data_IF_915125278422
#
_entry.id   IF_915125278422
#
_cell.length_a   1.000
_cell.length_b   1.000
_cell.length_c   1.000
_cell.angle_alpha   90.00
_cell.angle_beta   90.00
_cell.angle_gamma   90.00
#
_symmetry.space_group_name_H-M   'P 1'
#
loop_
_entity.id
_entity.type
_entity.pdbx_description
1 polymer ?
#
# COMPACT_ATOMS: atom_id res chain seq x y z
N UNK A 1 -49.17 40.91 -23.03
CA UNK A 1 -48.77 41.76 -23.54
C UNK A 1 -47.47 40.49 -24.09
N UNK A 2 -47.46 40.99 -25.55
CA UNK A 2 -46.20 39.74 -26.47
C UNK A 2 -45.05 41.14 -26.49
N UNK A 3 -44.10 39.71 -26.15
CA UNK A 3 -42.46 40.62 -26.48
C UNK A 3 -42.25 40.09 -28.18
N UNK A 4 -41.48 40.69 -29.17
CA UNK A 4 -40.79 40.39 -30.16
C UNK A 4 -39.84 39.69 -29.68
N UNK A 5 -38.94 38.76 -30.46
CA UNK A 5 -37.80 38.03 -30.20
C UNK A 5 -36.57 39.15 -29.92
N UNK A 6 -36.55 40.49 -30.70
CA UNK A 6 -35.46 40.92 -30.09
C UNK A 6 -35.38 41.50 -28.56
N UNK A 7 -36.75 42.37 -28.00
CA UNK A 7 -37.03 42.57 -26.89
C UNK A 7 -36.85 41.82 -25.88
N UNK A 8 -37.12 40.24 -26.02
CA UNK A 8 -37.35 39.30 -25.35
C UNK A 8 -35.57 38.46 -25.30
N UNK A 9 -34.95 39.32 -26.12
CA UNK A 9 -33.61 38.62 -26.02
C UNK A 9 -32.78 39.76 -25.47
N UNK A 10 -33.38 41.26 -25.35
CA UNK A 10 -32.50 42.19 -24.27
C UNK A 10 -32.91 42.20 -23.19
N UNK A 11 -34.24 41.94 -22.96
CA UNK A 11 -34.93 41.61 -21.13
C UNK A 11 -34.27 40.40 -20.53
N UNK A 12 -33.91 39.60 -21.20
CA UNK A 12 -33.62 38.09 -20.56
C UNK A 12 -31.85 37.92 -21.03
N UNK A 13 -31.15 38.80 -21.33
CA UNK A 13 -29.39 38.59 -21.31
C UNK A 13 -29.14 37.78 -22.47
N UNK A 14 -29.92 36.82 -23.55
CA UNK A 14 -29.66 36.41 -24.29
C UNK A 14 -29.50 36.88 -25.79
N UNK A 15 -28.81 35.93 -27.31
CA UNK A 15 -28.93 36.32 -27.91
C UNK A 15 -30.31 35.89 -28.98
N UNK A 16 -30.49 36.57 -29.94
CA UNK A 16 -31.74 36.32 -30.67
C UNK A 16 -31.34 34.84 -31.21
N UNK A 17 -30.16 34.54 -31.70
CA UNK A 17 -29.50 33.27 -31.97
C UNK A 17 -30.08 32.28 -31.26
N UNK A 18 -29.60 32.55 -29.61
CA UNK A 18 -29.67 31.51 -28.79
C UNK A 18 -31.35 31.08 -28.92
N UNK A 19 -32.35 32.27 -28.37
CA UNK A 19 -33.55 32.06 -28.57
C UNK A 19 -34.66 31.23 -29.96
N UNK A 20 -33.86 31.96 -31.37
CA UNK A 20 -34.09 31.26 -32.55
C UNK A 20 -33.52 29.36 -32.26
N UNK A 21 -32.26 28.87 -31.73
CA UNK A 21 -32.29 27.61 -31.15
C UNK A 21 -33.20 26.82 -30.72
N UNK A 22 -33.37 27.83 -29.32
CA UNK A 22 -34.77 27.31 -28.16
C UNK A 22 -36.00 26.84 -29.31
N UNK A 23 -36.21 27.83 -30.10
CA UNK A 23 -37.27 27.17 -31.01
C UNK A 23 -37.46 26.31 -31.93
N UNK A 24 -36.04 26.26 -32.96
CA UNK A 24 -35.95 25.15 -33.31
C UNK A 24 -35.65 23.68 -32.82
N UNK A 25 -35.22 23.87 -31.60
CA UNK A 25 -35.29 22.09 -30.95
C UNK A 25 -35.97 22.10 -30.02
N UNK A 26 -37.56 23.15 -30.15
CA UNK A 26 -39.06 23.05 -29.37
C UNK A 26 -39.02 23.18 -27.84
N UNK A 27 -37.81 23.46 -27.30
CA UNK A 27 -37.32 24.03 -25.86
C UNK A 27 -37.96 25.63 -25.69
N UNK A 28 -38.49 26.39 -26.23
CA UNK A 28 -39.00 27.70 -25.98
C UNK A 28 -39.77 28.06 -27.44
N UNK A 29 -41.25 27.27 -28.27
CA UNK A 29 -41.72 28.19 -28.92
C UNK A 29 -42.57 29.39 -29.08
N UNK A 30 -42.50 30.17 -29.95
CA UNK A 30 -43.87 31.71 -29.78
C UNK A 30 -45.13 31.34 -29.45
N UNK A 31 -45.84 32.06 -29.04
CA UNK A 31 -46.81 31.53 -28.41
C UNK A 31 -47.44 32.19 -29.99
N UNK A 32 -47.54 33.24 -30.63
CA UNK A 32 -48.14 33.87 -31.76
C UNK A 32 -47.16 34.37 -32.81
N UNK A 33 -47.05 34.50 -34.02
CA UNK A 33 -46.40 35.35 -35.25
C UNK A 33 -47.19 36.46 -35.60
N UNK A 34 -46.88 37.50 -35.91
CA UNK A 34 -47.34 38.93 -36.10
C UNK A 34 -47.93 38.65 -37.75
N UNK A 35 -48.73 39.13 -38.55
CA UNK A 35 -48.79 39.60 -39.57
C UNK A 35 -47.84 39.72 -40.57
N UNK A 36 -46.76 40.51 -40.13
CA UNK A 36 -45.75 40.30 -41.15
C UNK A 36 -44.47 39.36 -40.81
N UNK A 37 -44.80 38.53 -40.02
CA UNK A 37 -43.90 37.01 -40.01
C UNK A 37 -43.28 36.90 -38.79
N UNK A 38 -43.51 38.10 -37.74
CA UNK A 38 -42.08 38.29 -36.72
C UNK A 38 -42.85 37.40 -35.25
N UNK A 39 -41.68 36.68 -34.70
CA UNK A 39 -42.10 35.54 -33.41
C UNK A 39 -42.08 36.79 -32.29
N UNK A 40 -43.75 36.21 -31.67
CA UNK A 40 -44.07 37.22 -30.23
C UNK A 40 -44.08 36.11 -29.71
N UNK A 41 -43.90 36.22 -28.35
CA UNK A 41 -43.65 35.81 -26.86
C UNK A 41 -44.71 36.47 -25.94
N UNK A 42 -45.52 35.23 -25.58
CA UNK A 42 -46.35 35.38 -24.43
C UNK A 42 -45.61 35.25 -22.84
N UNK A 43 -46.38 36.05 -22.05
CA UNK A 43 -46.40 35.69 -20.57
C UNK A 43 -45.75 34.31 -19.95
N UNK A 44 -46.47 33.62 -20.53
CA UNK A 44 -46.10 31.91 -20.42
C UNK A 44 -44.57 31.45 -21.27
N UNK A 45 -44.05 31.81 -22.02
CA UNK A 45 -43.48 31.76 -22.98
C UNK A 45 -42.08 32.41 -22.00
N UNK A 46 -42.07 33.60 -21.64
CA UNK A 46 -41.04 34.45 -20.45
C UNK A 46 -41.10 33.63 -19.30
N UNK A 47 -41.81 32.96 -18.68
CA UNK A 47 -42.00 32.10 -17.70
C UNK A 47 -41.50 31.08 -17.87
N UNK A 48 -41.53 30.32 -18.46
CA UNK A 48 -40.56 29.19 -19.58
C UNK A 48 -39.28 29.36 -19.64
N UNK A 49 -39.12 30.36 -20.29
CA UNK A 49 -37.38 30.98 -20.81
C UNK A 49 -36.69 31.09 -19.00
N UNK A 50 -37.83 31.48 -17.98
CA UNK A 50 -36.71 31.95 -16.87
C UNK A 50 -36.75 30.27 -16.38
N UNK A 51 -37.35 29.41 -16.43
CA UNK A 51 -37.21 28.17 -16.14
C UNK A 51 -36.20 27.68 -16.25
N UNK A 52 -36.02 28.02 -18.28
CA UNK A 52 -34.72 27.08 -18.69
C UNK A 52 -33.28 27.88 -18.24
N UNK A 53 -33.84 29.34 -18.64
CA UNK A 53 -32.58 29.74 -17.28
C UNK A 53 -31.78 29.33 -16.33
N UNK A 54 -32.75 28.93 -14.91
CA UNK A 54 -32.52 28.52 -14.08
C UNK A 54 -32.12 27.28 -14.05
N UNK A 55 -32.84 26.39 -14.59
CA UNK A 55 -31.85 25.04 -14.92
C UNK A 55 -30.83 24.95 -15.63
N UNK A 56 -30.66 26.05 -17.06
CA UNK A 56 -29.10 25.83 -17.61
C UNK A 56 -28.10 26.37 -16.48
N UNK A 57 -28.10 27.18 -15.46
CA UNK A 57 -27.52 27.57 -13.89
C UNK A 57 -27.06 26.11 -13.22
N UNK A 58 -27.86 25.18 -13.12
CA UNK A 58 -27.50 24.06 -12.46
C UNK A 58 -26.89 23.31 -13.64
N UNK A 59 -26.15 23.53 -14.34
CA UNK A 59 -25.47 22.38 -15.39
C UNK A 59 -25.98 22.07 -16.03
N UNK A 60 -27.61 21.67 -16.11
CA UNK A 60 -28.22 20.63 -16.72
C UNK A 60 -27.85 20.94 -18.41
N UNK A 61 -28.31 19.87 -18.96
CA UNK A 61 -28.34 19.78 -20.64
C UNK A 61 -29.38 20.23 -21.32
N UNK A 62 -29.67 20.98 -22.59
CA UNK A 62 -30.92 21.47 -22.69
C UNK A 62 -31.94 20.25 -23.12
N UNK A 63 -31.74 18.87 -23.25
CA UNK A 63 -32.23 18.05 -23.86
C UNK A 63 -33.03 17.54 -22.30
N UNK A 64 -32.49 17.82 -20.88
CA UNK A 64 -32.71 17.01 -20.04
C UNK A 64 -33.89 18.16 -19.28
N UNK A 65 -33.47 19.26 -19.25
CA UNK A 65 -34.19 20.46 -19.21
C UNK A 65 -35.44 20.71 -20.43
N UNK A 66 -35.73 20.42 -21.08
CA UNK A 66 -36.66 20.29 -22.08
C UNK A 66 -37.35 19.11 -21.24
N UNK A 67 -37.38 18.01 -21.16
CA UNK A 67 -37.82 16.57 -20.65
C UNK A 67 -38.40 17.00 -19.48
N UNK A 68 -37.65 17.99 -18.52
CA UNK A 68 -38.16 18.65 -17.02
C UNK A 68 -39.50 19.66 -17.40
N UNK A 69 -39.34 19.85 -18.20
CA UNK A 69 -40.86 21.03 -18.64
C UNK A 69 -41.75 20.41 -19.06
N UNK A 70 -41.15 19.12 -19.96
CA UNK A 70 -42.47 18.30 -20.37
C UNK A 70 -43.35 17.44 -19.32
N UNK A 71 -42.67 17.17 -18.50
CA UNK A 71 -43.01 16.56 -17.36
C UNK A 71 -42.81 14.62 -17.43
N UNK A 72 -41.78 14.36 -18.80
CA UNK A 72 -42.03 13.88 -18.96
C UNK A 72 -40.50 12.67 -18.32
N UNK A 73 -40.11 13.60 -18.05
CA UNK A 73 -38.70 13.50 -17.34
C UNK A 73 -38.70 13.59 -15.86
N UNK A 74 -37.47 12.49 -15.29
CA UNK A 74 -37.25 12.59 -14.24
C UNK A 74 -37.69 13.57 -13.18
N UNK A 75 -38.01 13.21 -11.98
CA UNK A 75 -38.11 15.32 -11.03
C UNK A 75 -36.98 15.28 -10.71
N UNK A 76 -37.39 16.78 -10.59
CA UNK A 76 -35.96 17.76 -10.54
C UNK A 76 -35.35 17.34 -9.48
N UNK A 77 -35.63 17.31 -8.00
CA UNK A 77 -34.71 16.79 -6.78
C UNK A 77 -34.06 15.63 -7.31
N UNK A 78 -34.12 14.48 -8.28
CA UNK A 78 -33.49 13.38 -8.73
C UNK A 78 -32.45 13.83 -9.85
N UNK A 79 -33.24 14.34 -10.56
CA UNK A 79 -31.74 14.69 -11.70
C UNK A 79 -30.63 16.07 -10.67
N UNK A 80 -30.99 16.46 -9.89
CA UNK A 80 -30.30 17.85 -8.99
C UNK A 80 -29.11 16.65 -8.01
N UNK A 81 -29.86 15.13 -7.49
CA UNK A 81 -29.19 14.27 -6.66
C UNK A 81 -28.20 13.78 -7.78
N UNK A 82 -28.51 13.52 -8.82
CA UNK A 82 -27.81 12.78 -9.98
C UNK A 82 -26.29 13.71 -10.57
N UNK A 83 -27.03 15.11 -10.75
CA UNK A 83 -25.53 15.96 -11.45
C UNK A 83 -24.73 16.00 -9.72
N UNK A 84 -25.02 16.15 -8.36
CA UNK A 84 -24.39 16.19 -7.29
C UNK A 84 -23.55 15.20 -7.57
N UNK A 85 -24.07 14.00 -7.67
CA UNK A 85 -23.19 12.65 -7.33
C UNK A 85 -22.40 12.53 -8.89
N UNK A 86 -22.64 13.45 -9.89
CA UNK A 86 -21.23 13.01 -10.84
C UNK A 86 -20.80 14.04 -10.65
N UNK A 87 -20.77 15.28 -10.23
CA UNK A 87 -19.64 16.11 -9.84
C UNK A 87 -18.85 15.60 -8.90
N UNK A 88 -19.26 15.13 -7.83
CA UNK A 88 -18.90 14.68 -6.72
C UNK A 88 -17.53 13.88 -7.06
N UNK A 89 -17.97 12.96 -8.26
CA UNK A 89 -17.26 11.42 -8.97
C UNK A 89 -15.83 12.56 -9.75
N UNK A 90 -16.50 13.74 -10.30
CA UNK A 90 -15.02 14.36 -11.20
C UNK A 90 -14.59 14.91 -10.03
N UNK A 91 -14.65 15.88 -9.13
CA UNK A 91 -13.96 16.03 -8.34
C UNK A 91 -13.11 14.92 -6.87
N UNK A 92 -13.80 13.80 -6.91
CA UNK A 92 -12.29 12.68 -6.48
C UNK A 92 -11.65 12.49 -7.32
N UNK A 93 -12.25 12.07 -9.11
CA UNK A 93 -10.79 12.26 -9.64
C UNK A 93 -9.90 13.13 -9.97
N UNK A 94 -10.54 14.26 -10.01
CA UNK A 94 -9.49 15.79 -10.23
C UNK A 94 -8.46 15.77 -8.79
N UNK A 95 -9.10 15.08 -7.74
CA UNK A 95 -8.52 15.14 -6.21
C UNK A 95 -7.50 14.39 -6.36
N UNK A 96 -7.19 12.84 -6.87
CA UNK A 96 -6.76 11.79 -7.05
C UNK A 96 -5.63 12.18 -8.27
N UNK A 97 -6.11 13.24 -9.37
CA UNK A 97 -4.96 13.29 -10.31
C UNK A 97 -4.43 14.53 -9.67
N UNK A 98 -4.76 15.42 -8.83
CA UNK A 98 -3.76 16.51 -8.11
C UNK A 98 -2.90 15.95 -7.72
N UNK A 99 -3.20 14.75 -6.76
CA UNK A 99 -2.37 14.07 -5.43
C UNK A 99 -1.30 13.62 -5.90
N UNK A 100 -1.67 12.47 -7.36
CA UNK A 100 -0.20 12.30 -8.26
C UNK A 100 0.50 13.15 -8.54
N UNK A 101 -0.13 14.54 -8.97
CA UNK A 101 0.80 15.40 -9.75
C UNK A 101 1.86 15.72 -8.51
N UNK A 102 0.69 16.20 -6.89
CA UNK A 102 1.87 16.66 -6.19
C UNK A 102 3.04 15.98 -5.91
N UNK A 103 2.98 14.61 -5.80
CA UNK A 103 4.03 13.45 -5.26
C UNK A 103 4.84 13.86 -6.36
N UNK A 104 4.44 13.89 -8.03
CA UNK A 104 5.31 14.18 -9.18
C UNK A 104 6.24 15.18 -8.68
N UNK A 105 5.65 16.72 -8.86
CA UNK A 105 6.20 17.84 -8.35
C UNK A 105 7.06 17.56 -6.93
N UNK A 106 6.90 16.94 -5.84
CA UNK A 106 8.03 16.57 -4.60
C UNK A 106 9.32 16.17 -5.52
N UNK A 107 8.77 14.83 -6.29
CA UNK A 107 9.82 13.76 -6.91
C UNK A 107 11.08 14.60 -7.67
N UNK A 108 10.63 15.80 -8.58
CA UNK A 108 11.32 16.52 -9.51
C UNK A 108 12.14 17.22 -8.62
N UNK A 109 11.46 18.07 -7.30
CA UNK A 109 12.40 19.05 -6.70
C UNK A 109 13.41 17.80 -5.95
N UNK A 110 13.13 17.02 -5.81
CA UNK A 110 14.45 16.04 -5.06
C UNK A 110 15.26 15.49 -5.98
N UNK A 111 15.46 15.99 -7.16
CA UNK A 111 16.70 15.81 -7.92
C UNK A 111 16.83 14.55 -8.68
N UNK A 112 15.74 13.91 -8.56
CA UNK A 112 15.50 12.76 -10.17
C UNK A 112 14.35 13.10 -11.15
N UNK A 113 15.43 12.97 -12.34
CA UNK A 113 14.72 13.22 -13.60
C UNK A 113 14.38 11.81 -13.52
N UNK A 114 13.45 11.00 -13.68
CA UNK A 114 12.76 9.50 -14.44
C UNK A 114 12.43 9.43 -15.59
N UNK A 115 12.84 8.70 -16.43
CA UNK A 115 12.85 8.75 -18.15
C UNK A 115 11.32 8.24 -18.08
N UNK A 116 10.45 8.59 -19.25
CA UNK A 116 9.57 8.33 -19.82
C UNK A 116 8.97 7.26 -19.46
N UNK A 117 9.29 5.90 -20.16
CA UNK A 117 9.19 4.99 -19.70
C UNK A 117 8.86 3.77 -17.89
N UNK A 118 9.94 4.69 -17.51
CA UNK A 118 9.77 4.50 -15.61
C UNK A 118 8.80 4.77 -15.21
N UNK A 119 8.45 6.30 -16.11
CA UNK A 119 7.06 7.53 -15.46
C UNK A 119 5.94 6.97 -15.64
N UNK A 120 5.73 6.00 -17.21
CA UNK A 120 4.31 5.37 -17.24
C UNK A 120 4.09 4.41 -16.51
N UNK A 121 5.05 3.21 -16.22
CA UNK A 121 4.95 2.39 -15.16
C UNK A 121 5.16 2.90 -13.75
N UNK A 122 5.62 3.75 -13.57
CA UNK A 122 5.28 4.21 -12.12
C UNK A 122 3.73 5.03 -11.55
N UNK A 123 3.13 5.45 -12.77
CA UNK A 123 1.79 6.37 -12.39
C UNK A 123 0.55 5.07 -12.50
N UNK A 124 1.10 3.85 -13.55
CA UNK A 124 0.07 2.92 -13.72
C UNK A 124 0.12 2.17 -12.04
N UNK A 125 1.40 1.71 -11.40
CA UNK A 125 1.50 1.17 -10.16
C UNK A 125 0.94 2.01 -9.14
N UNK A 126 1.11 3.33 -8.93
CA UNK A 126 0.75 3.96 -8.32
C UNK A 126 -1.15 4.21 -8.29
N UNK A 127 -1.51 3.96 -9.37
CA UNK A 127 -3.01 3.81 -9.66
C UNK A 127 -3.31 1.97 -9.31
N UNK A 128 -3.08 1.40 -9.36
CA UNK A 128 -2.86 0.53 -9.17
C UNK A 128 -2.96 -0.04 -7.37
N UNK A 129 -1.62 0.46 -6.48
CA UNK A 129 -1.58 0.91 -5.11
C UNK A 129 -2.76 1.83 -4.38
N UNK A 130 -3.49 2.88 -5.34
CA UNK A 130 -4.51 3.15 -5.02
C UNK A 130 -5.73 2.29 -4.55
N UNK A 131 -5.86 1.08 -5.70
CA UNK A 131 -7.19 0.86 -5.47
C UNK A 131 -7.25 -0.38 -4.12
N UNK A 132 -5.94 -0.53 -3.40
CA UNK A 132 -6.07 -1.34 -2.38
C UNK A 132 -5.03 -1.11 -0.97
N UNK A 133 -4.45 0.58 -1.57
CA UNK A 133 -4.29 1.23 0.23
C UNK A 133 -4.39 2.11 0.47
N UNK A 134 -4.32 2.81 1.51
CA UNK A 134 -4.85 4.17 1.77
C UNK A 134 -3.38 4.77 1.46
N UNK A 135 -3.57 6.33 1.50
CA UNK A 135 -2.54 7.37 0.99
C UNK A 135 -1.13 7.27 2.12
N UNK A 136 -1.90 7.13 3.41
CA UNK A 136 -0.61 6.71 4.41
C UNK A 136 0.15 5.53 4.22
N UNK A 137 -0.81 4.26 3.98
CA UNK A 137 -0.31 2.86 3.84
C UNK A 137 0.83 3.08 1.97
N UNK A 138 0.84 3.79 1.17
CA UNK A 138 1.65 4.00 -0.22
C UNK A 138 2.61 4.93 0.38
N UNK A 139 2.31 6.15 1.36
CA UNK A 139 3.75 7.01 1.65
C UNK A 139 4.46 6.28 2.65
N UNK A 140 3.99 4.86 3.33
CA UNK A 140 5.49 3.90 4.10
C UNK A 140 5.69 2.70 3.15
N UNK A 141 5.01 2.14 2.38
CA UNK A 141 5.88 1.47 1.32
C UNK A 141 6.45 2.45 0.44
N UNK A 142 6.18 3.23 0.07
CA UNK A 142 7.48 3.97 -0.95
C UNK A 142 8.31 4.68 -0.20
N UNK A 143 8.34 5.14 1.00
CA UNK A 143 9.22 5.69 2.10
C UNK A 143 10.34 4.58 2.42
N UNK A 144 9.85 3.56 2.91
CA UNK A 144 11.07 2.71 3.34
C UNK A 144 11.60 1.55 2.27
N UNK A 145 11.19 1.56 1.08
CA UNK A 145 11.54 1.19 0.26
C UNK A 145 13.43 1.70 0.10
N UNK A 146 13.52 2.60 -0.15
CA UNK A 146 15.21 3.50 0.20
C UNK A 146 16.12 2.67 1.35
N UNK A 147 15.30 1.57 2.43
CA UNK A 147 15.80 1.14 3.44
C UNK A 147 16.21 0.00 3.17
N UNK A 148 15.56 -0.51 1.90
CA UNK A 148 15.67 -2.18 2.08
C UNK A 148 16.00 -2.63 0.74
N UNK A 149 16.34 -1.37 -0.17
CA UNK A 149 16.06 -1.87 -1.50
C UNK A 149 17.03 -2.22 -1.90
N UNK A 150 18.80 -2.04 -1.59
CA UNK A 150 19.94 -2.56 -1.86
C UNK A 150 20.15 -3.97 -1.34
N UNK A 151 19.53 -3.94 0.16
CA UNK A 151 19.68 -5.45 1.10
C UNK A 151 18.62 -6.33 -0.05
N UNK A 152 17.59 -6.06 -0.86
CA UNK A 152 16.55 -7.23 -1.61
C UNK A 152 17.30 -7.32 -3.04
N UNK A 153 17.85 -6.36 -3.57
CA UNK A 153 18.49 -6.56 -4.97
C UNK A 153 19.77 -7.82 -4.14
N UNK A 154 20.08 -8.03 -3.60
CA UNK A 154 21.17 -8.57 -2.69
C UNK A 154 20.84 -9.83 -2.66
N UNK A 155 19.60 -10.16 -2.02
CA UNK A 155 18.88 -10.93 -1.68
C UNK A 155 18.15 -11.81 -3.18
N UNK A 156 17.86 -11.15 -3.93
CA UNK A 156 16.72 -11.36 -5.28
C UNK A 156 18.20 -12.52 -6.06
N UNK A 157 19.17 -11.80 -6.14
CA UNK A 157 20.11 -12.44 -6.76
C UNK A 157 20.70 -13.81 -6.18
N UNK A 158 20.74 -14.02 -5.10
CA UNK A 158 21.49 -14.95 -4.33
C UNK A 158 19.85 -16.33 -4.85
N UNK A 159 18.59 -15.48 -4.10
CA UNK A 159 17.75 -16.87 -4.32
C UNK A 159 17.62 -17.25 -5.77
N UNK A 160 17.71 -16.49 -6.71
CA UNK A 160 18.07 -17.06 -8.19
C UNK A 160 19.35 -17.83 -8.31
N UNK A 161 20.21 -17.78 -7.67
CA UNK A 161 21.59 -18.64 -8.05
C UNK A 161 21.47 -20.07 -7.11
N UNK A 162 20.57 -19.45 -6.32
CA UNK A 162 20.36 -21.17 -5.84
C UNK A 162 18.98 -21.79 -6.87
N UNK A 163 17.97 -21.20 -7.30
CA UNK A 163 16.81 -21.41 -7.72
C UNK A 163 17.94 -22.25 -9.44
N UNK A 164 18.88 -21.24 -10.19
CA UNK A 164 19.49 -21.56 -11.32
C UNK A 164 20.09 -23.03 -11.22
N UNK A 165 20.84 -23.12 -10.00
CA UNK A 165 21.70 -24.55 -9.40
C UNK A 165 20.54 -26.06 -9.20
N UNK A 166 19.16 -25.37 -9.25
CA UNK A 166 18.03 -26.46 -9.07
C UNK A 166 18.00 -27.06 -7.55
N UNK A 167 18.30 -26.13 -6.69
CA UNK A 167 18.03 -26.50 -5.26
C UNK A 167 16.94 -26.33 -4.59
N UNK A 168 15.99 -27.54 -4.02
CA UNK A 168 14.78 -27.88 -3.71
C UNK A 168 14.37 -26.56 -2.51
N UNK A 169 13.15 -25.77 -3.02
CA UNK A 169 12.87 -24.63 -1.96
C UNK A 169 12.69 -25.26 -0.20
N UNK A 170 12.75 -26.84 -0.43
CA UNK A 170 12.65 -27.08 1.36
C UNK A 170 14.39 -27.51 1.65
N UNK A 171 15.13 -27.13 1.33
CA UNK A 171 16.57 -27.10 1.29
C UNK A 171 16.90 -26.02 2.81
N UNK A 172 17.66 -26.97 3.86
CA UNK A 172 18.50 -25.97 4.69
C UNK A 172 18.72 -24.94 3.98
N UNK A 173 19.57 -25.18 2.65
CA UNK A 173 20.37 -23.98 2.16
C UNK A 173 19.62 -22.55 1.91
N UNK A 174 18.33 -22.88 1.90
CA UNK A 174 16.91 -21.83 1.27
C UNK A 174 17.26 -20.77 2.57
N UNK A 175 17.03 -21.59 3.56
CA UNK A 175 16.03 -21.11 5.06
C UNK A 175 16.47 -20.12 5.38
N UNK A 176 18.51 -19.53 5.25
CA UNK A 176 18.36 -18.36 5.80
C UNK A 176 17.88 -17.44 5.23
N UNK A 177 17.75 -17.26 3.44
CA UNK A 177 17.66 -15.91 2.08
C UNK A 177 16.04 -16.66 2.87
N UNK A 178 14.95 -17.23 3.28
CA UNK A 178 13.58 -17.27 3.50
C UNK A 178 13.56 -16.19 4.84
N UNK A 179 14.11 -16.58 5.32
CA UNK A 179 14.43 -15.58 6.68
C UNK A 179 14.44 -13.83 6.39
N UNK A 180 15.79 -14.04 5.66
CA UNK A 180 15.83 -12.65 5.25
C UNK A 180 15.17 -11.70 4.65
N UNK A 181 14.13 -12.85 3.33
CA UNK A 181 12.55 -12.17 2.66
C UNK A 181 11.54 -11.82 3.56
N UNK A 182 11.52 -12.68 4.89
CA UNK A 182 10.52 -12.45 5.68
C UNK A 182 10.89 -11.55 6.47
N UNK A 183 12.39 -11.02 7.39
CA UNK A 183 12.60 -10.05 8.03
C UNK A 183 12.96 -8.19 6.94
N UNK A 184 12.93 -8.84 5.61
CA UNK A 184 13.21 -7.13 4.49
C UNK A 184 11.39 -6.97 4.29
N UNK A 185 10.27 -7.96 3.94
CA UNK A 185 8.93 -7.50 3.82
C UNK A 185 8.76 -6.73 5.00
N UNK A 186 9.32 -7.28 6.07
CA UNK A 186 8.52 -6.56 7.60
C UNK A 186 9.11 -5.17 8.16
N UNK A 187 10.37 -5.08 7.58
CA UNK A 187 10.62 -3.65 8.01
C UNK A 187 10.24 -2.82 6.43
N UNK A 188 10.07 -3.45 5.14
CA UNK A 188 9.34 -2.74 4.26
C UNK A 188 8.07 -1.83 4.78
N UNK A 189 7.16 -3.29 5.19
CA UNK A 189 5.65 -2.82 4.92
C UNK A 189 5.63 -2.37 6.54
N UNK A 190 6.62 -1.82 7.42
CA UNK A 190 6.30 -1.17 8.86
C UNK A 190 5.68 -2.11 10.15
N UNK A 191 6.24 -3.89 9.53
CA UNK A 191 5.73 -4.73 10.58
C UNK A 191 4.16 -5.13 10.43
N UNK A 192 3.54 -4.08 9.62
CA UNK A 192 1.72 -4.20 9.74
C UNK A 192 1.33 -5.74 8.46
N UNK A 193 1.43 -6.87 9.72
CA UNK A 193 1.11 -8.50 8.91
C UNK A 193 -0.68 -8.19 8.11
N UNK A 194 -1.58 -7.44 8.29
CA UNK A 194 -2.69 -6.97 7.53
C UNK A 194 -2.01 -6.07 6.11
N UNK A 195 -0.90 -5.40 5.92
CA UNK A 195 -0.86 -4.80 5.22
C UNK A 195 0.18 -5.87 4.53
N UNK A 196 0.96 -6.43 5.07
CA UNK A 196 2.00 -7.77 3.98
C UNK A 196 1.09 -8.42 3.64
N UNK A 197 0.00 -8.93 4.02
CA UNK A 197 -1.12 -9.78 3.27
C UNK A 197 -1.80 -9.61 2.65
N UNK A 198 -2.14 -8.27 2.74
CA UNK A 198 -2.87 -7.46 1.18
C UNK A 198 -1.79 -7.17 -0.05
N UNK A 199 -0.43 -6.71 0.91
CA UNK A 199 0.37 -6.70 -0.44
C UNK A 199 0.67 -8.02 -1.13
N UNK A 200 1.03 -8.82 -1.04
CA UNK A 200 0.82 -10.35 -1.50
C UNK A 200 -0.24 -10.69 -2.09
N UNK A 201 -1.54 -10.61 -1.76
CA UNK A 201 -2.38 -10.62 -2.64
C UNK A 201 -2.83 -9.60 -3.81
N UNK A 202 -2.59 -8.45 -3.88
CA UNK A 202 -2.60 -7.69 -5.24
C UNK A 202 -0.97 -8.35 -5.96
N UNK A 203 0.14 -8.39 -5.32
CA UNK A 203 1.68 -8.73 -6.21
C UNK A 203 1.01 -10.17 -6.89
N UNK A 204 0.38 -11.16 -6.40
CA UNK A 204 -0.26 -11.94 -7.22
C UNK A 204 -1.13 -11.95 -8.18
N UNK A 205 -2.38 -10.65 -8.25
CA UNK A 205 -3.26 -10.29 -9.01
C UNK A 205 -2.97 -9.65 -9.83
N UNK A 206 -2.49 -8.62 -9.63
CA UNK A 206 -2.01 -7.64 -10.87
C UNK A 206 -0.46 -7.09 -11.33
N UNK A 207 -0.34 -7.89 -12.50
CA UNK A 207 0.53 -7.56 -13.48
C UNK A 207 1.32 -6.38 -13.66
N UNK A 208 0.32 -5.29 -13.46
CA UNK A 208 0.86 -3.94 -13.04
C UNK A 208 1.73 -3.34 -11.60
N UNK A 209 1.36 -4.72 -10.60
CA UNK A 209 2.12 -4.55 -9.41
C UNK A 209 3.80 -4.84 -9.96
N UNK A 210 4.43 -5.74 -10.40
CA UNK A 210 5.26 -6.36 -11.21
C UNK A 210 6.48 -5.55 -11.85
N UNK A 211 6.91 -4.26 -11.70
CA UNK A 211 7.61 -3.72 -12.29
C UNK A 211 8.80 -4.02 -12.83
N UNK A 212 9.80 -3.63 -13.66
CA UNK A 212 11.35 -4.00 -14.41
C UNK A 212 12.04 -4.36 -12.66
N UNK A 213 12.84 -5.48 -12.61
CA UNK A 213 13.55 -5.81 -11.00
C UNK A 213 13.11 -6.56 -10.44
N UNK A 214 11.03 -6.33 -9.94
CA UNK A 214 10.67 -6.86 -9.08
C UNK A 214 10.83 -8.57 -9.48
N UNK A 215 10.77 -9.23 -7.75
CA UNK A 215 11.15 -10.63 -8.21
C UNK A 215 9.73 -11.68 -8.86
N UNK A 216 10.49 -12.59 -10.19
CA UNK A 216 9.49 -12.94 -10.78
C UNK A 216 8.29 -13.90 -9.77
N UNK A 217 7.48 -14.52 -10.00
CA UNK A 217 6.31 -15.16 -9.44
C UNK A 217 6.75 -16.80 -9.09
N UNK A 218 7.78 -17.36 -9.86
CA UNK A 218 8.52 -18.89 -9.46
C UNK A 218 9.33 -18.48 -8.66
N UNK A 219 9.68 -17.00 -8.66
CA UNK A 219 10.95 -16.94 -7.29
C UNK A 219 9.80 -16.35 -5.89
N UNK A 220 8.76 -16.22 -6.25
CA UNK A 220 7.94 -15.77 -4.81
C UNK A 220 7.31 -17.24 -4.53
N UNK A 221 7.30 -17.93 -5.15
CA UNK A 221 6.59 -19.45 -4.75
C UNK A 221 7.63 -19.78 -4.09
N UNK A 222 8.62 -20.15 -5.16
CA UNK A 222 9.98 -20.90 -4.29
C UNK A 222 9.97 -20.24 -2.95
N UNK A 223 10.27 -19.17 -2.21
CA UNK A 223 9.89 -18.50 -1.12
C UNK A 223 8.84 -19.43 -0.04
N UNK A 224 7.68 -19.04 -1.05
CA UNK A 224 6.78 -19.51 -0.23
C UNK A 224 6.57 -20.91 0.35
N UNK A 225 6.92 -21.57 -0.36
CA UNK A 225 7.46 -23.12 0.04
C UNK A 225 8.78 -23.51 0.73
N UNK A 226 9.36 -22.50 0.73
CA UNK A 226 10.72 -22.67 1.48
C UNK A 226 10.20 -22.05 3.25
N UNK A 227 9.41 -20.97 3.26
CA UNK A 227 8.77 -20.42 4.56
C UNK A 227 8.35 -21.07 5.17
N UNK A 228 6.69 -21.91 4.70
CA UNK A 228 5.74 -22.97 4.64
C UNK A 228 5.65 -23.67 6.03
N UNK A 229 7.15 -24.57 5.91
CA UNK A 229 7.51 -25.72 6.88
C UNK A 229 7.87 -25.18 7.98
N UNK A 230 8.90 -23.55 7.76
CA UNK A 230 8.91 -22.59 9.17
C UNK A 230 7.59 -22.43 9.73
N UNK A 231 6.38 -21.47 9.07
CA UNK A 231 5.44 -21.57 9.55
C UNK A 231 4.98 -22.41 10.54
N UNK A 232 4.93 -23.57 9.90
CA UNK A 232 3.84 -24.75 10.40
C UNK A 232 4.48 -25.34 11.55
N UNK A 233 6.26 -25.50 11.57
CA UNK A 233 7.21 -25.37 12.75
C UNK A 233 6.47 -24.26 14.14
N UNK A 234 6.23 -23.22 13.68
CA UNK A 234 5.87 -22.17 14.62
C UNK A 234 4.25 -22.44 15.41
N UNK A 235 3.26 -22.65 14.35
CA UNK A 235 2.03 -23.09 14.60
C UNK A 235 2.06 -24.58 15.10
N UNK A 236 3.31 -25.14 15.54
CA UNK A 236 3.24 -26.24 16.59
C UNK A 236 3.16 -26.01 17.77
N UNK A 237 4.10 -24.74 18.11
CA UNK A 237 4.32 -24.55 19.55
C UNK A 237 3.46 -23.42 19.73
N UNK A 238 2.51 -22.11 18.64
CA UNK A 238 2.00 -21.09 18.70
C UNK A 238 0.70 -21.06 18.20
N UNK A 239 -0.06 -20.25 19.05
CA UNK A 239 -1.22 -19.82 17.58
C UNK A 239 -0.93 -18.67 16.90
N UNK A 240 -1.74 -18.62 15.72
CA UNK A 240 -1.33 -17.24 15.15
C UNK A 240 -1.22 -16.30 15.91
N UNK A 241 -2.27 -16.07 16.86
CA UNK A 241 -2.56 -14.85 17.63
C UNK A 241 -1.26 -14.30 18.47
N UNK A 242 -0.89 -15.00 18.99
CA UNK A 242 0.51 -15.16 19.90
C UNK A 242 1.88 -14.66 18.96
N UNK A 243 1.66 -15.49 17.94
CA UNK A 243 2.89 -14.91 16.92
C UNK A 243 3.12 -13.55 16.63
N UNK A 244 1.33 -13.03 16.11
CA UNK A 244 1.31 -11.41 15.97
C UNK A 244 0.98 -10.64 16.96
N UNK A 245 2.00 -10.98 18.40
CA UNK A 245 1.94 -10.63 19.77
C UNK A 245 3.62 -9.86 19.53
N UNK A 246 4.44 -10.69 18.77
CA UNK A 246 6.06 -10.82 18.50
C UNK A 246 6.14 -8.81 17.99
N UNK A 247 7.07 -8.67 18.42
CA UNK A 247 7.64 -7.21 18.13
C UNK A 247 8.90 -7.22 17.48
N UNK A 248 8.98 -6.70 15.83
CA UNK A 248 10.44 -6.53 14.81
C UNK A 248 11.58 -6.58 16.25
N UNK A 249 12.40 -6.59 16.27
CA UNK A 249 13.55 -6.51 16.64
C UNK A 249 14.26 -6.19 15.49
N UNK A 250 15.02 -5.10 15.77
CA UNK A 250 16.05 -4.69 14.68
C UNK A 250 17.03 -5.81 13.82
N UNK A 251 17.21 -5.82 13.13
CA UNK A 251 18.37 -6.88 12.00
C UNK A 251 20.01 -6.24 12.92
N UNK A 252 20.00 -5.44 12.94
CA UNK A 252 21.21 -4.75 13.25
C UNK A 252 21.71 -5.17 14.70
N UNK A 253 20.62 -4.70 15.89
CA UNK A 253 20.87 -6.07 16.93
C UNK A 253 21.29 -6.93 17.16
N UNK A 254 20.69 -7.95 16.69
CA UNK A 254 20.90 -9.68 15.92
C UNK A 254 22.64 -9.78 15.32
N UNK A 255 22.53 -8.45 14.15
CA UNK A 255 24.05 -9.05 13.57
C UNK A 255 25.02 -8.67 14.83
N UNK A 256 24.83 -7.76 15.40
CA UNK A 256 25.94 -7.22 16.25
C UNK A 256 26.02 -8.21 17.26
N UNK A 257 25.24 -8.79 17.68
CA UNK A 257 25.47 -10.01 18.90
C UNK A 257 25.80 -10.94 18.22
N UNK A 258 25.87 -11.25 16.79
CA UNK A 258 26.49 -12.58 16.17
C UNK A 258 27.83 -12.43 15.86
N UNK A 259 28.12 -10.87 15.34
CA UNK A 259 29.83 -10.51 15.41
C UNK A 259 30.23 -10.60 16.35
N UNK A 260 29.79 -10.13 17.92
CA UNK A 260 30.16 -10.41 19.13
C UNK A 260 30.83 -11.60 19.19
N UNK A 261 29.67 -12.47 19.31
CA UNK A 261 29.62 -13.94 19.74
C UNK A 261 31.10 -14.35 18.62
N UNK A 262 31.08 -14.46 17.13
CA UNK A 262 31.69 -14.99 16.59
C UNK A 262 33.32 -14.91 16.99
N UNK A 263 33.76 -13.37 17.34
CA UNK A 263 34.86 -12.74 17.62
C UNK A 263 35.24 -13.53 19.04
N UNK A 264 34.40 -13.53 19.88
CA UNK A 264 35.23 -14.25 21.62
C UNK A 264 34.82 -16.19 20.94
N UNK A 265 34.36 -16.30 20.23
CA UNK A 265 34.36 -17.76 19.59
C UNK A 265 36.17 -18.06 18.68
N UNK A 266 36.20 -16.87 17.97
CA UNK A 266 37.60 -17.09 17.51
C UNK A 266 38.74 -16.27 18.01
N UNK A 267 38.74 -15.76 19.23
CA UNK A 267 39.52 -15.93 20.01
C UNK A 267 39.95 -16.88 21.22
N UNK A 268 39.13 -17.82 20.87
CA UNK A 268 39.28 -18.75 21.89
C UNK A 268 38.64 -18.98 22.82
N UNK A 269 37.60 -18.29 23.76
CA UNK A 269 37.62 -17.38 25.11
C UNK A 269 36.49 -18.50 25.27
N UNK A 270 36.80 -19.03 26.78
CA UNK A 270 36.02 -19.69 27.35
C UNK A 270 34.59 -19.68 27.51
N UNK A 271 33.68 -20.17 27.32
CA UNK A 271 31.56 -19.92 27.62
C UNK A 271 31.93 -19.87 28.94
N UNK A 272 32.35 -20.08 29.82
CA UNK A 272 32.36 -19.82 31.22
C UNK A 272 33.18 -18.12 31.90
N UNK A 273 33.13 -17.53 30.78
CA UNK A 273 33.91 -16.06 30.95
C UNK A 273 32.48 -15.31 31.30
N UNK A 274 33.74 -14.45 31.86
CA UNK A 274 32.27 -12.65 31.85
C UNK A 274 31.84 -12.20 30.48
N UNK A 275 32.55 -12.25 29.83
CA UNK A 275 32.50 -11.97 28.31
C UNK A 275 31.15 -12.48 27.64
N UNK A 276 31.10 -13.98 27.82
CA UNK A 276 30.30 -15.03 27.35
C UNK A 276 29.16 -14.88 28.00
N UNK A 277 28.85 -14.51 29.25
CA UNK A 277 27.97 -14.42 30.29
C UNK A 277 27.16 -13.07 29.39
N UNK A 278 27.82 -12.24 29.68
CA UNK A 278 27.61 -10.90 29.00
C UNK A 278 26.97 -10.88 27.83
N UNK A 279 26.91 -11.48 26.50
CA UNK A 279 26.85 -11.60 25.13
C UNK A 279 25.34 -12.83 25.44
N UNK A 280 25.48 -13.73 26.58
CA UNK A 280 24.05 -14.77 26.48
C UNK A 280 23.15 -13.66 27.37
N UNK A 281 23.64 -12.98 28.16
CA UNK A 281 22.14 -12.31 28.92
C UNK A 281 21.79 -11.43 28.03
N UNK A 282 22.58 -10.62 26.69
CA UNK A 282 22.39 -9.90 25.60
C UNK A 282 21.16 -10.39 24.93
N UNK A 283 21.45 -11.75 24.63
CA UNK A 283 20.73 -12.86 23.83
C UNK A 283 19.29 -12.78 24.75
N UNK A 284 19.04 -13.03 25.77
CA UNK A 284 18.05 -12.95 26.23
C UNK A 284 17.11 -11.77 26.51
N UNK A 285 17.86 -10.88 26.78
CA UNK A 285 17.39 -9.71 26.73
C UNK A 285 16.88 -9.14 24.85
N UNK A 286 17.77 -9.56 23.82
CA UNK A 286 16.72 -9.06 22.49
C UNK A 286 15.58 -10.10 22.08
N UNK A 287 15.98 -11.53 23.08
CA UNK A 287 14.62 -12.63 22.88
C UNK A 287 13.22 -11.81 23.17
N UNK A 288 13.95 -11.18 24.74
CA UNK A 288 12.72 -10.75 25.62
C UNK A 288 12.19 -9.44 24.88
N UNK A 289 12.87 -8.76 24.23
CA UNK A 289 12.48 -7.47 22.79
C UNK A 289 11.31 -7.84 22.12
N UNK A 290 11.49 -8.95 21.44
CA UNK A 290 11.11 -9.76 20.19
C UNK A 290 9.76 -10.21 21.15
N UNK A 291 9.69 -11.20 21.95
CA UNK A 291 8.56 -11.39 22.49
C UNK A 291 7.42 -10.22 23.53
N UNK A 292 8.08 -8.90 23.83
CA UNK A 292 7.08 -8.06 24.44
C UNK A 292 6.71 -8.43 25.56
N UNK A 293 5.66 -7.88 25.36
CA UNK A 293 4.42 -7.86 26.41
C UNK A 293 4.01 -9.89 26.80
N UNK A 294 4.47 -10.31 25.77
CA UNK A 294 4.15 -11.76 25.97
C UNK A 294 4.99 -12.73 26.96
N UNK A 295 5.87 -12.03 27.79
CA UNK A 295 7.07 -12.73 28.17
C UNK A 295 7.04 -14.03 28.83
N UNK A 296 5.57 -14.80 29.04
CA UNK A 296 4.79 -15.87 29.32
C UNK A 296 5.19 -16.99 28.40
N UNK A 297 5.72 -16.46 27.08
CA UNK A 297 5.90 -17.29 26.03
C UNK A 297 7.19 -17.28 25.83
N UNK A 298 8.03 -16.80 26.56
CA UNK A 298 9.42 -17.27 26.52
C UNK A 298 10.18 -18.76 26.41
N UNK A 299 9.79 -19.28 27.45
CA UNK A 299 10.05 -20.70 28.10
C UNK A 299 9.65 -21.66 26.66
N UNK A 300 8.15 -21.03 26.16
CA UNK A 300 7.63 -22.23 24.66
C UNK A 300 8.69 -21.60 23.12
N UNK A 301 8.85 -20.18 23.00
CA UNK A 301 10.17 -20.08 22.29
C UNK A 301 11.37 -20.89 22.30
N UNK A 302 11.64 -21.25 23.04
CA UNK A 302 12.80 -21.85 23.80
C UNK A 302 12.82 -23.22 23.39
N UNK A 303 12.00 -23.86 23.97
CA UNK A 303 11.41 -25.45 23.38
C UNK A 303 11.22 -25.43 22.11
N UNK A 304 10.65 -24.12 21.37
CA UNK A 304 10.52 -24.64 19.76
C UNK A 304 11.98 -24.54 19.34
N UNK A 305 12.77 -23.34 19.61
CA UNK A 305 14.16 -23.48 18.86
C UNK A 305 14.98 -24.84 19.15
N UNK A 306 14.95 -25.21 20.40
CA UNK A 306 15.79 -26.66 20.66
C UNK A 306 14.86 -27.91 20.11
N UNK A 307 13.83 -27.67 19.55
CA UNK A 307 12.92 -28.93 18.93
C UNK A 307 12.94 -28.93 17.45
N UNK A 308 13.07 -27.70 16.54
CA UNK A 308 12.80 -27.73 15.42
C UNK A 308 14.01 -27.32 14.75
N UNK A 309 15.02 -28.12 13.91
CA UNK A 309 16.28 -27.85 13.29
C UNK A 309 16.10 -26.47 12.04
N UNK A 310 14.54 -26.35 11.98
CA UNK A 310 13.99 -25.73 10.63
C UNK A 310 14.37 -24.36 10.97
N UNK A 311 13.80 -24.03 12.92
CA UNK A 311 13.51 -22.42 13.66
C UNK A 311 15.14 -22.51 13.72
N UNK A 312 15.90 -22.97 13.59
CA UNK A 312 17.32 -22.70 13.95
C UNK A 312 18.44 -22.31 12.88
N UNK A 313 17.62 -22.70 11.37
CA UNK A 313 18.53 -22.59 10.45
C UNK A 313 18.64 -21.14 9.63
N UNK A 314 17.64 -20.51 10.47
CA UNK A 314 16.99 -19.56 10.21
C UNK A 314 17.31 -18.56 11.52
N UNK A 315 17.83 -19.18 12.48
CA UNK A 315 17.67 -18.24 13.62
C UNK A 315 18.79 -17.30 13.47
N UNK A 316 19.03 -15.59 14.29
CA UNK A 316 20.02 -14.46 13.66
C UNK A 316 21.41 -15.03 14.30
N UNK A 317 21.84 -16.09 15.16
CA UNK A 317 22.90 -16.89 15.24
C UNK A 317 23.20 -18.16 14.95
N UNK A 318 24.38 -18.33 13.95
CA UNK A 318 24.51 -19.82 13.67
C UNK A 318 24.56 -20.71 14.82
N UNK A 319 24.80 -21.67 14.70
CA UNK A 319 24.32 -22.94 15.55
C UNK A 319 25.31 -23.56 16.81
N UNK A 320 26.61 -23.04 16.52
CA UNK A 320 27.90 -23.32 17.12
C UNK A 320 27.97 -21.87 17.94
N UNK A 321 27.51 -20.81 17.51
CA UNK A 321 27.44 -19.60 18.58
C UNK A 321 26.20 -19.45 19.23
N UNK A 322 25.40 -20.39 18.96
CA UNK A 322 24.10 -20.47 20.08
C UNK A 322 24.54 -21.91 21.04
N UNK A 323 24.93 -22.77 20.96
CA UNK A 323 25.78 -23.79 21.69
C UNK A 323 26.27 -23.06 22.52
N UNK A 324 27.60 -22.27 22.28
CA UNK A 324 28.75 -21.49 23.13
C UNK A 324 28.14 -20.46 24.22
N UNK A 325 26.72 -19.53 23.74
CA UNK A 325 25.95 -18.91 24.13
C UNK A 325 25.16 -19.80 25.11
N UNK A 326 24.56 -20.65 24.61
CA UNK A 326 23.97 -21.66 25.76
C UNK A 326 25.02 -22.09 27.16
N UNK A 327 26.05 -22.74 26.32
CA UNK A 327 27.10 -23.03 27.91
C UNK A 327 27.25 -21.60 28.80
N UNK A 328 27.55 -20.84 28.08
CA UNK A 328 28.25 -19.84 29.07
C UNK A 328 26.83 -18.97 29.97
N UNK A 329 25.81 -19.63 29.82
CA UNK A 329 24.64 -19.46 30.60
C UNK A 329 24.07 -20.29 31.56
N UNK A 330 24.88 -21.25 31.58
CA UNK A 330 24.68 -22.54 32.48
C UNK A 330 25.39 -22.23 33.71
N UNK A 331 24.62 -22.92 35.41
CA UNK A 331 24.69 -22.49 36.50
C UNK A 331 26.18 -22.35 36.92
N UNK A 332 26.62 -23.47 36.09
CA UNK A 332 28.29 -23.45 36.30
C UNK A 332 29.20 -22.76 35.98
N UNK A 333 28.69 -21.87 34.84
CA UNK A 333 29.64 -20.84 34.33
C UNK A 333 29.52 -19.33 35.06
N UNK A 334 28.25 -19.27 35.69
CA UNK A 334 27.89 -17.95 36.53
C UNK A 334 28.84 -18.51 38.04
N UNK A 335 29.04 -19.76 38.35
CA UNK A 335 29.78 -19.43 39.54
C UNK A 335 31.37 -19.46 39.53
N UNK A 336 31.91 -19.59 38.80
CA UNK A 336 32.97 -19.45 38.03
C UNK A 336 33.83 -18.06 37.73
N UNK A 337 32.75 -17.18 37.06
CA UNK A 337 32.66 -15.72 37.60
C UNK A 337 32.68 -14.60 38.91
N UNK A 338 31.67 -15.47 39.61
CA UNK A 338 31.85 -15.08 41.28
C UNK A 338 32.67 -15.69 42.06
N UNK A 339 33.88 -16.32 41.74
CA UNK A 339 34.56 -16.86 42.64
C UNK A 339 36.13 -15.96 42.36
N UNK A 340 36.00 -15.89 41.00
CA UNK A 340 37.48 -14.76 40.43
C UNK A 340 37.28 -13.58 40.52
N UNK A 341 36.73 -12.63 41.25
CA UNK A 341 36.56 -11.03 42.36
C UNK A 341 37.28 -11.70 43.50
#
# INVERSE_FOLDING_TARGET
MQLKVGDLARRSGLTVRTLHHFDQIGLLSPSARSPAGYRLYGREDVARLHSIQALRHLGLPLKQIAALLAGDGEPLPQTVARQIRALDHEIAQATALRTRLALLMDKFSAGGQPEMGDWLDSLALMATYARYFSTDEIRTIVGNWQAVGDDWAALLAQVRALMDQGVPPTDLRVQPLAHQWMALIHHWLGGDFDLIDRWGRMYLQEPTARPDGAPALDMVRYIEQATAPRLAAWLRHFTLDELRRFRPVGASAWAALAADTARLMVAGVPPASARAAALADRLRDLFHQTVGQAADLVPTMDAALAAEPLLRAGAPLPPDALAYLAAASAPAARRAVTRSR
#
